data_IF_178499682833
#
_entry.id   IF_178499682833
#
_cell.length_a   1.000
_cell.length_b   1.000
_cell.length_c   1.000
_cell.angle_alpha   90.00
_cell.angle_beta   90.00
_cell.angle_gamma   90.00
#
_symmetry.space_group_name_H-M   'P 1'
#
loop_
_entity.id
_entity.type
_entity.pdbx_description
1 polymer ?
#
# COMPACT_ATOMS: atom_id res chain seq x y z
N UNK A 1 -9.66 1.46 25.52
CA UNK A 1 -8.63 1.25 26.60
C UNK A 1 -9.24 0.11 27.26
N UNK A 2 -10.17 -0.48 27.09
CA UNK A 2 -10.46 -1.77 28.14
C UNK A 2 -9.31 -3.37 27.87
N UNK A 3 -8.29 -3.45 26.40
CA UNK A 3 -7.52 -4.99 26.09
C UNK A 3 -6.19 -4.52 27.17
N UNK A 4 -5.85 -3.31 27.75
CA UNK A 4 -4.53 -3.15 28.66
C UNK A 4 -4.98 -3.58 29.97
N UNK A 5 -6.11 -4.05 30.57
CA UNK A 5 -5.99 -4.66 31.74
C UNK A 5 -6.79 -5.60 32.16
N UNK A 6 -6.65 -6.33 30.79
CA UNK A 6 -7.57 -8.17 31.23
C UNK A 6 -5.88 -8.66 30.92
N UNK A 7 -6.21 -9.81 31.80
CA UNK A 7 -4.34 -11.04 31.65
C UNK A 7 -4.50 -11.28 29.88
N UNK A 8 -3.16 -11.94 29.68
CA UNK A 8 -3.15 -12.98 28.34
C UNK A 8 -3.99 -13.82 28.15
N UNK A 9 -4.42 -13.97 28.83
CA UNK A 9 -5.51 -15.64 28.89
C UNK A 9 -6.53 -15.18 28.59
N UNK A 10 -6.78 -13.91 29.43
CA UNK A 10 -8.48 -13.53 29.06
C UNK A 10 -9.10 -12.95 28.04
N UNK A 11 -7.35 -12.73 27.38
CA UNK A 11 -7.96 -11.72 25.66
C UNK A 11 -7.61 -13.00 25.22
N UNK A 12 -7.03 -13.98 25.37
CA UNK A 12 -6.76 -15.27 24.04
C UNK A 12 -7.84 -15.72 24.16
N UNK A 13 -8.71 -15.86 25.25
CA UNK A 13 -10.44 -16.75 25.03
C UNK A 13 -10.89 -16.06 24.45
N UNK A 14 -10.97 -14.34 24.41
CA UNK A 14 -11.64 -13.52 23.78
C UNK A 14 -11.38 -13.69 22.38
N UNK A 15 -10.44 -13.47 21.67
CA UNK A 15 -10.10 -14.12 20.26
C UNK A 15 -10.02 -15.61 19.86
N UNK A 16 -10.20 -16.35 20.71
CA UNK A 16 -10.58 -17.85 20.64
C UNK A 16 -12.34 -17.85 20.34
N UNK A 17 -12.93 -17.21 21.23
CA UNK A 17 -14.38 -17.11 21.27
C UNK A 17 -15.14 -16.24 19.81
N UNK A 18 -13.79 -15.36 19.43
CA UNK A 18 -14.25 -14.64 18.17
C UNK A 18 -13.96 -15.79 16.86
N UNK A 19 -13.00 -16.45 16.96
CA UNK A 19 -13.00 -17.73 15.98
C UNK A 19 -13.99 -18.29 15.49
N UNK A 20 -14.48 -18.88 16.66
CA UNK A 20 -15.70 -20.04 16.80
C UNK A 20 -16.78 -19.37 15.98
N UNK A 21 -17.52 -17.80 16.52
CA UNK A 21 -18.34 -16.65 15.84
C UNK A 21 -18.10 -16.63 14.76
N UNK A 22 -16.86 -16.39 13.73
CA UNK A 22 -16.25 -15.93 12.48
C UNK A 22 -16.74 -17.59 11.64
N UNK A 23 -16.69 -18.30 12.15
CA UNK A 23 -16.54 -19.92 11.47
C UNK A 23 -18.18 -20.11 11.72
N UNK A 24 -18.85 -20.21 12.82
CA UNK A 24 -20.15 -20.35 12.44
C UNK A 24 -21.05 -19.48 11.60
N UNK A 25 -20.76 -18.23 11.34
CA UNK A 25 -21.10 -17.41 10.29
C UNK A 25 -20.40 -17.22 8.62
N UNK A 26 -19.45 -18.41 8.49
CA UNK A 26 -18.22 -18.71 7.10
C UNK A 26 -19.28 -18.00 5.76
N UNK A 27 -20.05 -19.06 5.70
CA UNK A 27 -21.16 -18.75 4.26
C UNK A 27 -21.70 -17.51 4.22
N UNK A 28 -22.16 -16.46 5.42
CA UNK A 28 -22.68 -14.82 5.07
C UNK A 28 -21.57 -14.42 5.30
N UNK A 29 -20.27 -14.40 5.77
CA UNK A 29 -19.04 -14.11 5.51
C UNK A 29 -18.47 -13.99 3.47
N UNK A 30 -18.61 -15.45 3.47
CA UNK A 30 -17.72 -15.59 2.13
C UNK A 30 -18.96 -15.00 1.36
N UNK A 31 -19.92 -15.30 1.59
CA UNK A 31 -21.03 -14.39 0.54
C UNK A 31 -20.90 -12.79 0.71
N UNK A 32 -20.68 -12.04 1.74
CA UNK A 32 -20.15 -10.52 1.75
C UNK A 32 -19.27 -10.19 0.67
N UNK A 33 -18.13 -11.24 0.82
CA UNK A 33 -16.57 -10.94 0.17
C UNK A 33 -17.29 -11.38 -1.54
N UNK A 34 -17.89 -12.09 -1.74
CA UNK A 34 -18.42 -12.68 -3.13
C UNK A 34 -19.17 -11.45 -3.67
N UNK A 35 -20.00 -10.62 -3.26
CA UNK A 35 -20.71 -9.76 -3.49
C UNK A 35 -19.92 -8.11 -3.72
N UNK A 36 -18.73 -7.82 -2.83
CA UNK A 36 -18.02 -6.88 -2.47
C UNK A 36 -16.67 -7.07 -3.16
N UNK A 37 -16.29 -8.03 -3.50
CA UNK A 37 -14.63 -8.15 -4.15
C UNK A 37 -14.73 -8.87 -5.93
N UNK A 38 -16.47 -9.61 -5.80
CA UNK A 38 -16.80 -10.20 -7.11
C UNK A 38 -16.06 -11.90 -6.97
N UNK A 39 -15.49 -11.79 -6.37
CA UNK A 39 -15.10 -13.36 -6.06
C UNK A 39 -15.61 -15.03 -6.32
N UNK A 40 -15.24 -15.97 -6.61
CA UNK A 40 -16.23 -17.02 -6.87
C UNK A 40 -16.07 -17.26 -5.20
N UNK A 41 -18.04 -18.10 -5.06
CA UNK A 41 -17.86 -18.63 -3.89
C UNK A 41 -17.23 -19.11 -2.95
N UNK A 42 -16.17 -20.29 -3.68
CA UNK A 42 -15.41 -20.94 -3.10
C UNK A 42 -13.96 -20.49 -2.38
N UNK A 43 -13.66 -19.32 -3.49
CA UNK A 43 -12.60 -18.69 -2.94
C UNK A 43 -12.71 -17.83 -1.79
N UNK A 44 -13.85 -17.31 -2.03
CA UNK A 44 -14.21 -16.55 -0.73
C UNK A 44 -14.50 -17.09 0.22
N UNK A 45 -15.00 -18.60 0.19
CA UNK A 45 -14.97 -18.88 1.75
C UNK A 45 -13.64 -19.37 2.01
N UNK A 46 -12.69 -19.59 1.37
CA UNK A 46 -11.04 -19.68 1.34
C UNK A 46 -10.81 -19.31 2.35
N UNK A 47 -10.86 -17.44 1.42
CA UNK A 47 -10.42 -16.73 2.30
C UNK A 47 -10.91 -16.09 3.82
N UNK A 48 -12.46 -16.33 3.93
CA UNK A 48 -13.47 -16.11 5.51
C UNK A 48 -12.28 -17.53 6.30
N UNK A 49 -12.40 -19.04 5.67
CA UNK A 49 -11.36 -19.34 6.77
C UNK A 49 -10.10 -19.51 6.87
N UNK A 50 -9.55 -18.54 6.02
CA UNK A 50 -8.00 -18.10 6.52
C UNK A 50 -8.37 -16.73 7.46
N UNK A 51 -8.90 -16.19 7.39
CA UNK A 51 -8.91 -14.80 8.12
C UNK A 51 -9.67 -15.66 9.41
N UNK A 52 -10.46 -16.48 9.87
CA UNK A 52 -10.57 -17.17 11.01
C UNK A 52 -9.04 -17.62 11.98
N UNK A 53 -8.60 -18.06 11.31
CA UNK A 53 -7.13 -19.29 11.76
C UNK A 53 -6.38 -17.73 12.04
N UNK A 54 -6.24 -16.72 11.47
CA UNK A 54 -5.68 -15.44 12.55
C UNK A 54 -6.13 -15.62 13.84
N UNK A 55 -7.63 -15.04 13.80
CA UNK A 55 -7.81 -15.39 15.77
C UNK A 55 -7.35 -16.08 16.23
N UNK A 56 -7.90 -17.63 15.90
CA UNK A 56 -7.07 -19.18 16.59
C UNK A 56 -5.96 -18.28 17.14
N UNK A 57 -5.34 -18.26 15.80
CA UNK A 57 -3.35 -18.00 15.70
C UNK A 57 -3.08 -17.11 17.06
N UNK A 58 -3.64 -15.67 16.77
CA UNK A 58 -3.33 -15.09 18.12
C UNK A 58 -3.75 -15.76 19.25
N UNK A 59 -5.28 -15.94 19.53
CA UNK A 59 -5.31 -16.41 20.99
C UNK A 59 -4.33 -17.32 21.06
N UNK A 60 -4.16 -18.03 20.62
CA UNK A 60 -2.69 -18.85 21.38
C UNK A 60 -1.48 -18.33 21.49
N UNK A 61 -1.21 -16.84 20.89
CA UNK A 61 0.21 -16.65 21.15
C UNK A 61 -0.36 -15.46 22.06
N UNK A 62 -1.72 -14.81 22.74
CA UNK A 62 -1.47 -14.01 23.54
C UNK A 62 -1.03 -13.89 24.65
N UNK A 63 -1.03 -15.47 25.02
CA UNK A 63 -0.01 -15.84 26.29
C UNK A 63 0.85 -16.32 26.31
N UNK A 64 1.66 -16.11 25.49
CA UNK A 64 3.45 -16.38 24.78
C UNK A 64 3.68 -15.15 24.13
N UNK A 65 3.17 -14.17 24.40
CA UNK A 65 3.96 -12.66 24.43
C UNK A 65 4.99 -12.99 25.65
N UNK A 66 5.71 -13.55 25.76
CA UNK A 66 7.01 -12.39 26.48
C UNK A 66 8.06 -11.80 26.00
N UNK A 67 6.98 -10.00 26.71
CA UNK A 67 7.98 -8.93 26.19
C UNK A 67 9.32 -9.25 26.22
N UNK A 68 10.42 -8.68 25.57
CA UNK A 68 11.88 -8.96 25.94
C UNK A 68 12.34 -7.32 25.28
N UNK A 69 12.90 -6.68 25.97
CA UNK A 69 13.26 -5.22 25.43
C UNK A 69 14.53 -5.42 25.71
N UNK A 70 15.85 -5.60 24.94
CA UNK A 70 16.73 -5.45 24.78
C UNK A 70 17.47 -4.47 24.05
N UNK A 71 18.33 -4.05 24.25
CA UNK A 71 19.86 -3.09 23.67
C UNK A 71 20.10 -3.62 22.17
N UNK A 72 20.22 -3.46 20.92
CA UNK A 72 21.10 -4.28 19.79
C UNK A 72 22.30 -3.64 20.06
N UNK A 73 23.23 -4.51 19.85
CA UNK A 73 24.51 -4.37 20.13
C UNK A 73 25.45 -3.51 19.32
N UNK A 74 24.95 -3.17 17.97
CA UNK A 74 25.12 -2.31 17.02
C UNK A 74 24.10 -1.41 16.06
N UNK A 75 24.93 -0.30 16.06
CA UNK A 75 23.83 0.25 14.94
C UNK A 75 23.63 -0.43 13.41
N UNK A 76 22.57 -1.00 12.87
CA UNK A 76 22.40 -1.38 11.74
C UNK A 76 22.33 -3.04 11.64
N UNK A 77 21.25 -3.59 12.68
CA UNK A 77 20.70 -4.93 13.20
C UNK A 77 19.05 -5.08 12.00
N UNK A 78 19.43 -6.55 11.72
CA UNK A 78 18.71 -6.68 10.50
C UNK A 78 17.60 -6.19 11.07
N UNK A 79 16.82 -6.68 12.05
CA UNK A 79 15.49 -5.91 12.82
C UNK A 79 15.09 -4.67 11.96
N UNK A 80 16.02 -3.98 11.68
CA UNK A 80 16.10 -2.35 11.12
C UNK A 80 15.31 -2.47 9.59
N UNK A 81 15.85 -3.59 8.84
CA UNK A 81 15.56 -3.44 7.44
C UNK A 81 14.41 -4.14 7.17
N UNK A 82 14.20 -5.19 7.83
CA UNK A 82 13.37 -6.63 7.38
C UNK A 82 11.87 -6.16 7.94
N UNK A 83 11.17 -6.65 7.68
CA UNK A 83 9.22 -6.54 7.63
C UNK A 83 9.22 -7.55 9.00
N UNK A 84 9.01 -7.32 10.28
CA UNK A 84 8.60 -8.59 11.51
C UNK A 84 7.48 -8.17 11.33
N UNK A 85 6.26 -9.40 10.54
CA UNK A 85 5.08 -9.39 10.96
C UNK A 85 4.55 -10.14 12.30
N UNK A 86 5.43 -9.10 12.83
CA UNK A 86 4.79 -10.43 14.18
C UNK A 86 5.23 -8.99 15.36
N UNK A 87 4.77 -9.07 16.61
CA UNK A 87 4.92 -7.81 18.13
C UNK A 87 6.52 -7.47 18.24
N UNK A 88 6.82 -6.83 17.24
CA UNK A 88 8.13 -6.24 17.71
C UNK A 88 8.55 -5.04 17.14
N UNK A 89 8.82 -3.94 18.12
CA UNK A 89 9.06 -2.89 17.58
C UNK A 89 10.72 -2.37 17.86
N UNK A 90 11.12 -1.84 16.88
CA UNK A 90 12.85 -1.45 16.55
C UNK A 90 12.52 0.11 17.41
N UNK A 91 13.50 0.32 18.14
CA UNK A 91 13.39 1.89 18.55
C UNK A 91 14.64 2.59 17.98
N UNK A 92 14.77 3.66 18.14
CA UNK A 92 16.25 4.66 17.59
C UNK A 92 16.02 5.99 18.20
N UNK A 93 16.81 6.64 18.66
CA UNK A 93 16.93 7.84 19.32
C UNK A 93 17.64 8.51 18.16
N UNK A 94 17.05 9.88 17.91
CA UNK A 94 17.54 10.61 16.64
C UNK A 94 17.99 12.28 17.52
N UNK A 95 19.21 13.00 17.06
CA UNK A 95 19.00 14.55 17.77
C UNK A 95 18.73 15.42 16.65
N UNK A 96 19.05 15.20 15.36
CA UNK A 96 18.36 16.03 14.18
C UNK A 96 17.34 15.60 13.31
N UNK A 97 16.98 16.35 12.94
CA UNK A 97 15.91 15.81 11.85
C UNK A 97 16.67 15.63 10.35
N UNK A 98 17.69 15.90 9.93
CA UNK A 98 18.33 16.05 8.80
C UNK A 98 18.62 13.82 8.68
N UNK A 99 18.96 13.77 10.00
CA UNK A 99 19.75 12.43 10.23
C UNK A 99 18.23 11.60 10.50
N UNK A 100 16.55 11.53 10.87
CA UNK A 100 16.05 10.73 11.06
C UNK A 100 15.15 11.19 9.98
N UNK A 101 15.19 11.79 8.93
CA UNK A 101 14.62 11.86 7.34
C UNK A 101 15.43 10.65 7.04
N UNK A 102 16.73 10.93 6.74
CA UNK A 102 17.77 9.70 6.21
C UNK A 102 17.68 8.23 6.82
N UNK A 103 17.55 8.68 7.75
CA UNK A 103 17.32 7.15 8.54
C UNK A 103 15.55 6.19 8.52
N UNK A 104 14.71 7.46 8.32
CA UNK A 104 13.55 6.96 8.06
C UNK A 104 13.26 6.72 6.33
N UNK A 105 13.83 7.13 5.48
CA UNK A 105 14.37 7.09 4.30
C UNK A 105 14.71 5.70 3.81
N UNK A 106 15.74 5.09 4.76
CA UNK A 106 17.36 4.22 4.08
C UNK A 106 16.72 2.87 5.01
N UNK A 107 15.13 2.48 4.00
CA UNK A 107 14.63 1.16 3.91
C UNK A 107 13.80 0.91 2.94
N UNK A 108 14.44 -0.35 2.43
CA UNK A 108 13.69 -1.31 1.08
C UNK A 108 12.27 -0.85 0.78
N UNK A 109 11.61 -0.91 2.26
CA UNK A 109 10.19 -0.59 2.22
C UNK A 109 9.49 0.43 2.44
N UNK A 110 8.35 0.99 1.54
CA UNK A 110 8.03 2.80 1.50
C UNK A 110 6.47 2.72 1.70
N UNK A 111 5.81 1.54 2.43
CA UNK A 111 4.50 1.69 2.61
C UNK A 111 4.06 2.83 3.54
N UNK A 112 3.77 2.58 4.79
CA UNK A 112 3.48 4.06 5.56
C UNK A 112 5.23 4.69 6.40
N UNK A 113 4.56 6.19 6.56
CA UNK A 113 5.17 6.46 8.10
C UNK A 113 4.06 7.23 8.88
N UNK A 114 4.72 7.41 10.07
CA UNK A 114 4.11 7.99 11.24
C UNK A 114 4.79 9.47 11.64
N UNK A 115 4.42 10.51 12.01
CA UNK A 115 4.77 11.88 12.10
C UNK A 115 4.70 12.41 13.32
N UNK A 116 4.81 12.62 14.04
CA UNK A 116 4.01 13.08 15.45
C UNK A 116 5.09 14.14 15.82
N UNK A 117 4.06 15.24 15.48
CA UNK A 117 5.09 16.67 16.26
C UNK A 117 3.92 17.51 16.78
N UNK A 118 4.36 18.59 17.41
CA UNK A 118 3.56 19.68 18.31
C UNK A 118 2.82 20.57 17.37
N UNK A 119 3.95 20.87 16.25
CA UNK A 119 4.05 21.69 15.56
C UNK A 119 3.52 22.16 14.03
N UNK A 120 2.85 22.26 13.57
CA UNK A 120 2.41 21.71 12.09
C UNK A 120 3.14 22.13 10.99
N UNK A 121 3.63 23.50 11.05
CA UNK A 121 5.14 23.51 9.94
C UNK A 121 5.65 22.09 9.64
N UNK A 122 6.30 22.28 10.94
CA UNK A 122 7.40 21.09 10.98
C UNK A 122 6.97 19.73 10.63
N UNK A 123 5.84 19.73 10.89
CA UNK A 123 5.12 18.59 10.33
C UNK A 123 5.23 18.47 8.60
N UNK A 124 4.92 19.43 8.24
CA UNK A 124 4.30 19.08 7.09
C UNK A 124 5.99 19.72 6.69
N UNK A 125 6.75 20.22 6.95
CA UNK A 125 8.48 20.20 6.07
C UNK A 125 8.67 18.79 5.92
N UNK A 126 8.71 17.99 6.86
CA UNK A 126 9.28 16.57 6.86
C UNK A 126 8.55 15.67 6.28
N UNK A 127 7.03 15.70 6.35
CA UNK A 127 6.76 15.09 5.50
C UNK A 127 6.23 15.15 4.44
N UNK A 128 7.34 16.18 3.52
CA UNK A 128 7.64 16.18 2.41
C UNK A 128 8.99 15.76 1.91
N UNK A 129 9.66 15.16 2.67
CA UNK A 129 10.86 14.47 3.01
C UNK A 129 10.90 13.34 2.81
N UNK A 130 9.70 12.80 3.55
CA UNK A 130 9.99 11.36 3.76
C UNK A 130 9.18 10.25 2.23
N UNK A 131 10.35 9.68 2.42
CA UNK A 131 10.27 8.52 1.49
C UNK A 131 8.98 6.99 1.49
N UNK A 132 7.90 7.66 1.78
CA UNK A 132 6.93 6.95 2.39
C UNK A 132 5.46 7.60 1.99
N UNK A 133 4.12 7.08 1.94
CA UNK A 133 2.74 7.64 1.95
C UNK A 133 1.78 7.70 2.99
N UNK A 134 1.33 8.64 2.88
CA UNK A 134 0.32 8.59 4.24
C UNK A 134 -0.64 7.54 4.47
N UNK A 135 -1.19 7.03 5.11
CA UNK A 135 -2.29 6.17 5.55
C UNK A 135 -3.28 6.86 6.62
N UNK A 136 -3.98 7.14 6.05
CA UNK A 136 -5.19 8.22 7.61
C UNK A 136 -6.62 7.50 7.15
N UNK A 137 -7.13 7.11 6.66
CA UNK A 137 -8.75 7.07 6.29
C UNK A 137 -8.67 5.98 5.30
N UNK A 138 -9.57 5.43 5.17
CA UNK A 138 -10.27 4.41 3.50
C UNK A 138 -10.97 5.09 2.81
N UNK A 139 -11.41 6.16 2.85
CA UNK A 139 -11.33 7.23 1.68
C UNK A 139 -10.02 7.78 1.14
N UNK A 140 -9.14 7.97 1.43
CA UNK A 140 -7.54 7.78 1.16
C UNK A 140 -7.03 7.19 0.36
N UNK A 141 -6.32 7.45 -0.17
CA UNK A 141 -5.49 6.53 -1.41
C UNK A 141 -4.48 5.31 -0.50
N UNK A 142 -4.47 4.42 -0.43
CA UNK A 142 -3.50 3.27 0.14
C UNK A 142 -3.13 2.47 -1.19
N UNK A 143 -1.82 2.28 -0.55
CA UNK A 143 -0.52 2.46 -1.88
C UNK A 143 1.07 2.64 -1.14
N UNK A 144 2.00 2.08 -1.80
CA UNK A 144 3.59 2.30 -1.14
C UNK A 144 4.70 2.80 -2.57
N UNK A 145 5.42 2.74 -1.80
CA UNK A 145 6.61 3.33 -2.82
C UNK A 145 7.52 1.83 -2.72
N UNK A 146 8.46 2.04 -3.70
CA UNK A 146 10.06 0.90 -3.43
C UNK A 146 9.25 -0.58 -3.37
N UNK A 147 10.01 -1.49 -2.98
CA UNK A 147 9.40 -2.45 -3.02
C UNK A 147 8.29 -2.84 -2.02
N UNK A 148 7.37 -1.92 -1.27
CA UNK A 148 6.08 -2.29 -1.13
C UNK A 148 5.06 -1.47 -2.16
N UNK A 149 5.21 -2.07 -3.79
CA UNK A 149 4.69 -1.45 -4.52
C UNK A 149 4.32 -0.43 -5.18
N UNK A 150 3.52 -0.51 -6.59
CA UNK A 150 3.40 0.84 -7.76
C UNK A 150 1.94 0.83 -7.58
N UNK A 151 0.93 1.45 -7.49
CA UNK A 151 -0.39 1.70 -7.97
C UNK A 151 -0.66 2.01 -6.43
N UNK A 152 -2.20 2.51 -6.55
CA UNK A 152 -3.21 3.44 -5.95
C UNK A 152 -4.18 2.25 -5.33
N UNK A 153 -5.36 1.92 -4.52
CA UNK A 153 -5.93 1.19 -3.94
C UNK A 153 -6.51 2.47 -2.87
N UNK A 154 -8.43 2.20 -3.03
CA UNK A 154 -8.73 3.41 -2.44
C UNK A 154 -9.37 4.69 -3.02
N UNK A 155 -9.79 5.53 -2.42
CA UNK A 155 -10.23 6.76 -3.40
C UNK A 155 -10.80 6.90 -4.39
N UNK A 156 -10.83 7.97 -5.20
CA UNK A 156 -11.30 7.58 -6.60
C UNK A 156 -10.39 7.09 -7.95
N UNK A 157 -9.45 7.30 -7.45
CA UNK A 157 -7.96 6.90 -8.27
C UNK A 157 -8.46 4.80 -8.17
N UNK A 158 -8.28 4.68 -7.44
CA UNK A 158 -8.68 3.20 -7.26
C UNK A 158 -9.98 2.26 -7.97
N UNK A 159 -10.51 2.97 -8.09
CA UNK A 159 -12.12 2.99 -9.18
C UNK A 159 -11.46 3.07 -10.93
N UNK A 160 -10.39 3.87 -11.14
CA UNK A 160 -9.69 4.03 -12.55
C UNK A 160 -9.10 2.54 -12.61
N UNK A 161 -8.74 1.97 -12.11
CA UNK A 161 -7.64 0.48 -12.05
C UNK A 161 -8.83 -0.88 -12.88
N UNK A 162 -9.70 -0.25 -12.43
CA UNK A 162 -11.34 -1.79 -12.67
C UNK A 162 -12.03 -0.86 -14.29
N UNK A 163 -11.33 0.31 -14.90
CA UNK A 163 -11.70 0.79 -16.12
C UNK A 163 -11.24 0.47 -17.25
N UNK A 164 -11.77 0.58 -18.33
CA UNK A 164 -10.90 0.58 -19.62
C UNK A 164 -11.15 1.59 -20.06
N UNK A 165 -9.66 2.38 -20.25
CA UNK A 165 -10.07 3.53 -21.14
C UNK A 165 -10.06 3.14 -22.56
N UNK A 166 -11.48 3.64 -22.93
CA UNK A 166 -11.95 3.68 -24.44
C UNK A 166 -11.74 5.17 -25.30
N UNK A 167 -11.01 5.13 -26.31
CA UNK A 167 -10.34 6.54 -27.36
C UNK A 167 -11.31 6.02 -28.14
N UNK A 168 -12.77 7.06 -28.32
CA UNK A 168 -13.60 7.07 -29.24
C UNK A 168 -13.14 8.43 -30.28
N UNK A 169 -12.24 8.45 -31.73
CA UNK A 169 -11.90 9.33 -32.29
C UNK A 169 -13.10 9.51 -33.16
N UNK A 170 -13.71 10.59 -34.03
CA UNK A 170 -14.31 10.41 -35.17
C UNK A 170 -14.43 11.65 -35.76
N UNK A 171 -14.43 11.53 -36.47
CA UNK A 171 -14.76 12.94 -37.57
C UNK A 171 -16.06 13.41 -37.92
N UNK A 172 -15.96 14.37 -37.22
CA UNK A 172 -17.31 14.88 -37.98
C UNK A 172 -17.90 15.47 -39.36
N UNK A 173 -17.97 14.65 -40.13
CA UNK A 173 -18.85 15.59 -41.50
C UNK A 173 -19.72 16.30 -41.64
N UNK A 174 -19.70 17.42 -40.71
CA UNK A 174 -20.72 18.59 -41.03
C UNK A 174 -20.36 20.07 -40.84
N UNK A 175 -19.08 20.17 -41.53
CA UNK A 175 -18.75 21.19 -41.81
C UNK A 175 -17.59 21.52 -42.96
N UNK A 176 -17.53 20.86 -44.11
CA UNK A 176 -16.69 20.94 -44.89
C UNK A 176 -17.14 21.35 -46.42
N UNK A 177 -18.12 21.95 -46.15
CA UNK A 177 -18.72 22.72 -47.28
C UNK A 177 -18.56 24.49 -46.83
N UNK A 178 -17.58 24.40 -46.17
CA UNK A 178 -17.77 25.72 -45.93
C UNK A 178 -16.07 26.92 -45.90
N UNK A 179 -15.19 26.13 -46.35
CA UNK A 179 -13.49 26.90 -46.49
C UNK A 179 -12.96 26.75 -47.28
N UNK A 180 -13.63 27.30 -48.42
CA UNK A 180 -13.10 27.57 -49.74
C UNK A 180 -11.27 27.24 -49.57
N UNK A 181 -10.72 26.53 -50.72
CA UNK A 181 -9.25 26.54 -51.31
C UNK A 181 -8.56 27.41 -50.52
N UNK A 182 -7.51 27.03 -49.28
CA UNK A 182 -5.94 27.27 -49.48
C UNK A 182 -5.38 25.96 -49.31
N UNK A 183 -5.10 25.04 -50.51
CA UNK A 183 -3.92 24.05 -50.62
C UNK A 183 -2.85 24.54 -49.63
N UNK A 184 -2.82 24.94 -48.40
CA UNK A 184 -1.07 24.59 -48.21
C UNK A 184 -1.07 23.36 -47.77
N UNK A 185 -0.31 23.02 -48.60
CA UNK A 185 0.84 22.23 -48.52
C UNK A 185 1.65 21.83 -47.05
N UNK A 186 1.46 20.93 -46.14
CA UNK A 186 2.57 20.76 -44.96
C UNK A 186 3.07 20.33 -45.86
N UNK A 187 4.14 20.89 -45.04
CA UNK A 187 5.79 20.78 -45.82
C UNK A 187 5.74 18.85 -45.19
N UNK A 188 5.95 18.16 -45.40
CA UNK A 188 6.73 16.87 -45.24
C UNK A 188 7.68 17.30 -43.94
N UNK A 189 7.29 16.67 -42.41
CA UNK A 189 8.19 16.92 -41.45
C UNK A 189 8.67 15.54 -41.00
N UNK A 190 9.94 15.27 -42.19
CA UNK A 190 11.16 14.08 -42.53
C UNK A 190 11.24 14.10 -41.00
N UNK A 191 10.85 13.37 -39.90
CA UNK A 191 12.09 13.01 -38.89
C UNK A 191 12.91 11.85 -39.36
N UNK A 192 14.31 12.69 -38.94
CA UNK A 192 15.47 11.82 -38.91
C UNK A 192 15.63 10.81 -38.48
N UNK A 193 14.75 9.79 -38.89
CA UNK A 193 15.64 7.92 -38.33
C UNK A 193 17.09 8.09 -38.34
N UNK A 194 17.69 8.67 -36.95
CA UNK A 194 19.40 7.89 -37.18
C UNK A 194 19.51 6.33 -37.55
N UNK A 195 19.71 5.74 -38.78
CA UNK A 195 20.39 4.66 -38.84
C UNK A 195 21.93 4.92 -38.64
N UNK A 196 21.95 4.67 -37.25
CA UNK A 196 23.34 3.68 -36.48
C UNK A 196 23.93 2.92 -37.54
N UNK A 197 25.07 3.29 -38.10
CA UNK A 197 25.95 2.66 -39.22
C UNK A 197 27.38 1.46 -38.12
N UNK A 198 26.92 0.82 -38.21
CA UNK A 198 27.60 -0.81 -38.01
C UNK A 198 29.22 -0.35 -37.56
N UNK A 199 29.69 -0.64 -36.48
CA UNK A 199 31.03 -0.25 -36.38
C UNK A 199 31.21 -1.97 -36.07
N UNK A 200 32.44 -2.78 -36.52
CA UNK A 200 33.00 -3.67 -36.06
C UNK A 200 33.71 -3.82 -34.93
N UNK A 201 33.18 -5.22 -34.13
CA UNK A 201 34.42 -5.15 -32.96
C UNK A 201 35.78 -6.22 -33.43
N UNK A 202 36.39 -5.75 -32.44
CA UNK A 202 37.36 -6.54 -32.82
C UNK A 202 37.60 -7.72 -31.93
#
# INVERSE_FOLDING_TARGET
>A
MLHRTRSPRERGEVLRRACELFVERIDDIARLIALENGKAGADAAGEARYAAEFFRWYAEEAVRSAGHVGLTPATGAECLQDEIFGPVAAMQTFRYEDEVVRRASDTRNGLVAYLCTKGMRRGMGLAERLESWPVSDAAALFGGVKQSGLGREGGKEGMLEFQETQCISTEWQAMRARCGATRQQKPACRSPVNSLPGAALP
#
